data_IF_393681694463
#
_entry.id   IF_393681694463
#
_cell.length_a   1.000
_cell.length_b   1.000
_cell.length_c   1.000
_cell.angle_alpha   90.00
_cell.angle_beta   90.00
_cell.angle_gamma   90.00
#
_symmetry.space_group_name_H-M   'P 1'
#
loop_
_entity.id
_entity.type
_entity.pdbx_description
1 polymer ?
#
# COMPACT_ATOMS: atom_id res chain seq x y z
N UNK A 1 -9.32 -3.85 23.76
CA UNK A 1 -8.35 -4.41 23.03
C UNK A 1 -7.75 -3.62 21.72
N UNK A 2 -6.68 -3.36 21.74
CA UNK A 2 -6.54 -3.30 20.59
C UNK A 2 -6.31 -3.88 19.35
N UNK A 3 -6.94 -3.71 18.21
CA UNK A 3 -6.83 -4.00 17.03
C UNK A 3 -4.65 -4.63 16.60
N UNK A 4 -4.46 -5.12 15.85
CA UNK A 4 -3.11 -5.75 15.43
C UNK A 4 -2.92 -6.23 13.96
N UNK A 5 -2.86 -5.03 13.17
CA UNK A 5 -2.88 -5.46 11.86
C UNK A 5 -1.64 -6.47 11.59
N UNK A 6 -1.92 -7.86 10.80
CA UNK A 6 -1.04 -8.46 10.09
C UNK A 6 -1.57 -8.62 8.42
N UNK A 7 -0.54 -8.87 7.94
CA UNK A 7 -1.00 -9.03 6.25
C UNK A 7 -0.88 -10.67 6.02
N UNK A 8 -1.79 -10.81 5.13
CA UNK A 8 -2.35 -12.10 5.21
C UNK A 8 -2.38 -12.57 3.97
N UNK A 9 -2.00 -11.62 2.68
CA UNK A 9 -2.06 -11.84 1.51
C UNK A 9 -1.09 -10.53 0.66
N UNK A 10 -0.76 -10.68 -0.61
CA UNK A 10 -0.01 -9.64 -0.99
C UNK A 10 0.03 -9.88 -2.29
N UNK A 11 -0.27 -9.31 -3.37
CA UNK A 11 -0.24 -9.59 -4.77
C UNK A 11 0.36 -8.03 -5.59
N UNK A 12 0.95 -8.64 -6.30
CA UNK A 12 1.65 -7.58 -7.84
C UNK A 12 0.65 -6.72 -8.05
N UNK A 13 0.50 -5.75 -8.28
CA UNK A 13 0.08 -5.27 -9.08
C UNK A 13 0.28 -4.95 -10.54
N UNK A 14 1.36 -3.47 -10.57
CA UNK A 14 1.99 -2.63 -11.39
C UNK A 14 3.27 -2.09 -10.64
N UNK A 15 4.48 -1.07 -11.59
CA UNK A 15 5.13 -0.15 -10.26
C UNK A 15 5.14 -0.95 -9.44
N UNK A 16 5.09 0.25 -8.60
CA UNK A 16 5.48 -0.40 -7.27
C UNK A 16 3.92 -0.23 -6.36
N UNK A 17 3.12 -0.97 -7.19
CA UNK A 17 1.73 -1.57 -6.32
C UNK A 17 1.84 -2.66 -6.08
N UNK A 18 1.37 -2.76 -4.95
CA UNK A 18 0.84 -4.83 -4.31
C UNK A 18 -0.33 -4.12 -3.91
N UNK A 19 -1.66 -4.99 -3.77
CA UNK A 19 -2.40 -5.16 -3.32
C UNK A 19 -2.39 -6.24 -2.14
N UNK A 20 -3.08 -5.38 -1.28
CA UNK A 20 -2.48 -5.95 0.45
C UNK A 20 -3.61 -6.61 1.07
N UNK A 21 -4.39 -7.61 1.43
CA UNK A 21 -5.06 -7.97 2.53
C UNK A 21 -4.95 -8.37 3.95
N UNK A 22 -5.44 -7.96 4.83
CA UNK A 22 -5.24 -7.63 6.08
C UNK A 22 -6.25 -8.87 6.83
N UNK A 23 -6.08 -9.32 8.45
CA UNK A 23 -6.06 -10.24 8.96
C UNK A 23 -7.85 -9.58 9.78
N UNK A 24 -8.29 -8.55 9.32
CA UNK A 24 -9.79 -7.81 9.32
C UNK A 24 -10.65 -7.68 8.28
N UNK A 25 -10.03 -8.44 7.06
CA UNK A 25 -10.57 -8.43 5.68
C UNK A 25 -10.36 -7.33 4.94
N UNK A 26 -9.33 -6.05 5.69
CA UNK A 26 -9.21 -4.94 4.83
C UNK A 26 -8.16 -5.30 3.78
N UNK A 27 -8.84 -4.59 2.56
CA UNK A 27 -7.69 -4.95 1.23
C UNK A 27 -7.41 -3.54 0.52
N UNK A 28 -6.64 -3.65 -0.13
CA UNK A 28 -6.30 -2.20 -0.86
C UNK A 28 -5.30 -2.37 -1.56
N UNK A 29 -5.05 -1.58 -2.85
CA UNK A 29 -4.06 -1.68 -3.11
C UNK A 29 -3.27 -0.30 -3.11
N UNK A 30 -1.86 -0.45 -2.37
CA UNK A 30 -0.69 0.52 -2.03
C UNK A 30 0.10 0.97 -2.76
N UNK A 31 0.82 1.56 -2.72
CA UNK A 31 1.64 2.12 -3.56
C UNK A 31 2.77 2.81 -2.69
N UNK A 32 3.64 1.83 -3.22
CA UNK A 32 5.34 1.39 -1.70
C UNK A 32 6.04 2.77 -2.37
N UNK A 33 5.84 3.52 -3.62
CA UNK A 33 6.98 4.01 -3.79
C UNK A 33 7.05 5.30 -2.89
N UNK A 34 6.61 6.20 -2.43
CA UNK A 34 6.86 7.13 -1.30
C UNK A 34 7.79 6.28 0.01
N UNK A 35 7.82 5.13 -0.23
CA UNK A 35 8.50 4.20 0.99
C UNK A 35 10.40 4.20 0.30
N UNK A 36 10.71 3.60 -0.54
CA UNK A 36 11.57 3.78 -1.39
C UNK A 36 12.60 4.35 -1.36
N UNK A 37 13.36 4.94 -0.32
CA UNK A 37 14.09 5.84 0.02
C UNK A 37 15.20 5.40 0.89
N UNK A 38 16.52 5.93 0.81
CA UNK A 38 17.26 5.30 2.07
C UNK A 38 17.65 3.95 1.36
N UNK A 39 19.62 3.36 2.07
CA UNK A 39 20.46 2.56 1.52
C UNK A 39 19.31 0.96 1.43
N UNK A 40 18.32 0.86 2.61
CA UNK A 40 17.53 -0.44 2.73
C UNK A 40 16.53 -0.13 1.46
N UNK A 41 16.42 0.28 1.02
CA UNK A 41 15.07 0.11 0.18
C UNK A 41 16.16 0.55 -1.14
N UNK A 42 16.89 1.03 -1.75
CA UNK A 42 17.50 1.74 -2.71
C UNK A 42 17.01 0.44 -3.88
N UNK A 43 17.80 -0.73 -3.09
CA UNK A 43 17.34 -2.22 -4.30
C UNK A 43 16.20 -2.08 -4.62
N UNK A 44 15.09 -1.93 -4.12
CA UNK A 44 13.38 -2.21 -4.63
C UNK A 44 12.94 -0.53 -5.32
N UNK A 45 14.03 -0.13 -5.80
CA UNK A 45 13.68 1.19 -6.98
C UNK A 45 13.52 0.04 -8.23
N UNK A 46 14.48 -0.98 -8.38
CA UNK A 46 14.62 -1.65 -9.41
C UNK A 46 13.03 -2.98 -9.16
N UNK A 47 12.48 -2.70 -10.52
CA UNK A 47 11.02 -3.29 -9.96
C UNK A 47 11.09 -4.60 -10.16
N UNK A 48 12.12 -5.06 -10.72
CA UNK A 48 12.22 -6.74 -10.92
C UNK A 48 12.53 -7.38 -9.43
N UNK A 49 13.20 -6.36 -8.54
CA UNK A 49 14.03 -7.07 -7.55
C UNK A 49 12.51 -6.16 -6.36
N UNK A 50 11.62 -5.46 -6.44
CA UNK A 50 10.83 -5.16 -5.88
C UNK A 50 9.33 -5.68 -6.34
N UNK A 51 9.47 -7.00 -7.03
CA UNK A 51 8.46 -7.88 -7.14
C UNK A 51 9.03 -9.41 -6.32
N UNK A 52 10.26 -9.25 -5.68
CA UNK A 52 10.23 -10.30 -4.95
C UNK A 52 9.62 -10.36 -3.44
N UNK A 53 9.05 -9.25 -3.30
CA UNK A 53 8.55 -9.55 -1.91
C UNK A 53 7.69 -10.42 -1.68
N UNK A 54 7.68 -10.95 -0.39
CA UNK A 54 6.66 -12.33 -0.12
C UNK A 54 6.42 -11.93 1.38
N UNK A 55 5.02 -12.23 1.82
CA UNK A 55 4.55 -12.05 3.32
C UNK A 55 5.42 -13.03 4.47
N UNK A 56 5.48 -12.32 5.48
CA UNK A 56 6.46 -13.02 6.42
C UNK A 56 6.49 -12.19 7.78
N UNK A 57 6.01 -12.45 8.86
CA UNK A 57 5.90 -11.50 10.22
C UNK A 57 4.88 -10.76 10.20
N UNK A 58 3.89 -11.03 9.07
CA UNK A 58 2.04 -9.95 9.58
C UNK A 58 2.37 -9.48 8.42
N UNK A 59 3.70 -9.47 7.39
CA UNK A 59 4.06 -7.91 6.54
C UNK A 59 4.54 -8.38 5.37
N UNK A 60 4.95 -7.45 4.44
CA UNK A 60 5.55 -7.30 3.36
C UNK A 60 7.04 -7.49 3.53
N UNK A 61 7.50 -8.15 3.23
CA UNK A 61 9.18 -8.34 3.18
C UNK A 61 9.78 -8.56 1.69
N UNK A 62 11.01 -8.06 1.78
CA UNK A 62 12.01 -8.46 0.45
C UNK A 62 13.18 -9.36 0.62
N UNK A 63 13.78 -9.59 -0.24
CA UNK A 63 15.07 -11.07 0.46
C UNK A 63 16.19 -9.89 1.09
N UNK A 64 16.25 -9.08 0.98
CA UNK A 64 17.41 -8.02 1.70
C UNK A 64 17.16 -7.75 3.08
N UNK A 65 16.17 -8.43 3.55
CA UNK A 65 15.08 -7.66 4.84
C UNK A 65 14.52 -6.45 4.89
N UNK A 66 14.37 -5.73 3.73
CA UNK A 66 13.55 -4.99 3.99
C UNK A 66 11.72 -4.76 4.19
N UNK A 67 11.71 -4.44 5.12
CA UNK A 67 10.24 -4.65 5.42
C UNK A 67 9.26 -2.68 5.46
N UNK A 68 8.21 -3.31 5.72
CA UNK A 68 7.43 -1.72 6.04
C UNK A 68 6.60 -1.95 7.47
N UNK A 69 6.49 -1.80 8.13
CA UNK A 69 5.44 -2.08 9.32
C UNK A 69 4.15 -2.20 8.97
N UNK A 70 3.44 -3.59 9.21
CA UNK A 70 2.43 -3.41 9.33
C UNK A 70 1.12 -2.79 9.62
N UNK A 71 1.88 -1.59 10.34
CA UNK A 71 0.66 -0.46 10.80
C UNK A 71 0.57 0.38 9.54
N UNK A 72 1.81 0.47 9.25
CA UNK A 72 2.49 1.51 8.33
C UNK A 72 1.31 1.12 6.95
N UNK A 73 1.42 -0.10 6.40
CA UNK A 73 0.27 -0.61 5.73
C UNK A 73 -0.99 0.23 5.73
N UNK A 74 -1.53 -0.57 6.94
CA UNK A 74 -2.86 -0.81 7.42
C UNK A 74 -3.23 0.78 7.25
N UNK A 75 -2.29 1.72 7.44
CA UNK A 75 -3.10 3.08 7.72
C UNK A 75 -2.78 3.92 6.40
N UNK A 76 -1.95 3.33 5.62
CA UNK A 76 -1.96 3.85 4.21
C UNK A 76 -3.42 3.02 2.90
N UNK A 77 -3.44 1.74 3.61
CA UNK A 77 -4.96 1.21 3.34
C UNK A 77 -6.06 1.98 3.08
N UNK A 78 -6.08 2.47 4.49
CA UNK A 78 -7.24 2.78 5.01
C UNK A 78 -7.53 4.22 4.05
N UNK A 79 -6.55 4.90 4.32
CA UNK A 79 -6.41 6.25 3.37
C UNK A 79 -6.88 5.93 2.31
N UNK A 80 -6.21 5.01 1.32
CA UNK A 80 -6.78 5.07 0.37
C UNK A 80 -8.41 4.74 0.06
N UNK A 81 -8.55 3.64 1.16
CA UNK A 81 -10.19 3.28 1.04
C UNK A 81 -10.79 4.65 1.39
N UNK A 82 -10.22 5.52 2.29
CA UNK A 82 -11.32 6.73 2.62
C UNK A 82 -11.37 7.48 1.26
N UNK A 83 -9.99 8.13 0.79
CA UNK A 83 -10.38 9.12 -0.34
C UNK A 83 -11.06 8.38 -1.12
N UNK A 84 -11.39 7.45 -2.00
CA UNK A 84 -11.60 6.57 -2.70
C UNK A 84 -13.24 6.67 -2.32
N UNK A 85 -13.56 6.43 -1.02
CA UNK A 85 -14.86 6.70 -0.28
C UNK A 85 -15.60 7.89 -0.51
N UNK A 86 -14.67 9.10 -0.24
CA UNK A 86 -14.87 10.41 -0.33
C UNK A 86 -15.42 11.24 -1.52
N UNK A 87 -14.80 10.32 -2.68
CA UNK A 87 -14.96 10.91 -3.90
C UNK A 87 -16.33 10.32 -4.46
N UNK A 88 -17.47 10.73 -4.20
CA UNK A 88 -18.60 11.12 -4.52
C UNK A 88 -19.19 12.00 -6.01
N UNK A 89 -18.44 12.66 -6.02
CA UNK A 89 -18.22 13.47 -6.36
C UNK A 89 -18.20 14.44 -6.72
N UNK A 90 -17.48 14.07 -6.59
CA UNK A 90 -17.07 15.34 -7.22
C UNK A 90 -16.66 16.00 -7.06
N UNK A 91 -16.86 15.61 -7.09
CA UNK A 91 -16.37 15.59 -7.72
C UNK A 91 -15.80 16.32 -7.72
N UNK A 92 -15.44 16.59 -7.80
CA UNK A 92 -15.10 17.00 -7.27
C UNK A 92 -14.68 17.05 -7.79
N UNK A 93 -14.72 17.56 -7.82
CA UNK A 93 -14.34 17.60 -7.85
C UNK A 93 -13.53 17.40 -7.79
N UNK A 94 -13.86 17.76 -8.37
CA UNK A 94 -13.06 18.10 -8.27
C UNK A 94 -12.79 18.16 -8.93
N UNK A 95 -13.03 18.48 -9.32
CA UNK A 95 -13.23 19.04 -9.42
C UNK A 95 -12.81 18.59 -9.83
N UNK A 96 -12.99 18.64 -10.49
CA UNK A 96 -13.30 18.62 -10.51
C UNK A 96 -13.55 18.91 -10.95
N UNK A 97 -13.20 19.24 -11.63
CA UNK A 97 -13.70 19.17 -11.11
C UNK A 97 -13.57 19.29 -11.83
N UNK A 98 -13.35 19.92 -12.41
CA UNK A 98 -13.88 20.13 -12.40
C UNK A 98 -14.36 20.19 -12.68
N UNK A 99 -14.26 20.13 -13.02
CA UNK A 99 -14.74 20.11 -13.14
C UNK A 99 -14.79 20.31 -13.40
N UNK A 100 -15.14 20.30 -13.77
CA UNK A 100 -15.63 20.16 -13.50
C UNK A 100 -15.80 20.25 -13.41
N UNK A 101 -15.54 20.03 -13.70
CA UNK A 101 -16.26 20.01 -13.86
C UNK A 101 -16.27 19.49 -13.21
#
# INVERSE_FOLDING_TARGET
MAFLPHVVRAKYEAGYRIHVTFNDGTAASVDFAPWLSGPVFEPLKGVAYFRKFFVDGGTVVWPNGADIAPETLYDAAQATRSNHALHPPAGKSKNRARGRG
#
